data_IF_065657154986
#
_entry.id   IF_065657154986
#
_cell.length_a   1.000
_cell.length_b   1.000
_cell.length_c   1.000
_cell.angle_alpha   90.00
_cell.angle_beta   90.00
_cell.angle_gamma   90.00
#
_symmetry.space_group_name_H-M   'P 1'
#
loop_
_entity.id
_entity.type
_entity.pdbx_description
1 polymer ?
#
# COMPACT_ATOMS: atom_id res chain seq x y z
N UNK A 1 -5.86 2.20 8.40
CA UNK A 1 -4.80 1.83 7.65
C UNK A 1 -3.31 1.75 9.14
N UNK A 2 -2.71 0.61 9.47
CA UNK A 2 -2.14 0.91 10.62
C UNK A 2 -0.27 0.79 9.61
N UNK A 3 0.07 1.87 10.36
CA UNK A 3 1.79 2.29 9.87
C UNK A 3 2.58 1.15 9.77
N UNK A 4 2.72 0.41 8.70
CA UNK A 4 4.55 -0.77 8.41
C UNK A 4 5.20 0.34 8.96
N UNK A 5 6.31 0.12 9.39
CA UNK A 5 7.07 0.99 9.53
C UNK A 5 8.73 0.28 9.21
N UNK A 6 9.46 0.10 8.25
CA UNK A 6 11.20 -0.63 8.21
C UNK A 6 12.10 0.29 8.43
N UNK A 7 12.73 -0.39 8.95
CA UNK A 7 14.15 0.75 9.88
C UNK A 7 15.55 -0.34 9.17
N UNK A 8 16.23 0.39 8.56
CA UNK A 8 17.79 -0.13 8.56
C UNK A 8 18.35 0.23 9.59
N UNK A 9 18.99 -0.47 10.72
CA UNK A 9 19.97 -0.38 10.94
C UNK A 9 21.80 -0.43 10.50
N UNK A 10 22.48 0.73 10.41
CA UNK A 10 23.68 0.36 9.82
C UNK A 10 25.14 -0.74 10.43
N UNK A 11 24.37 -1.13 11.19
CA UNK A 11 24.72 -2.20 12.14
C UNK A 11 24.43 -3.93 12.33
N UNK A 12 25.13 -4.28 11.07
CA UNK A 12 24.82 -6.26 11.01
C UNK A 12 23.55 -6.44 10.86
N UNK A 13 23.59 -6.43 9.36
CA UNK A 13 22.89 -7.50 8.47
C UNK A 13 21.35 -7.54 8.83
N UNK A 14 20.95 -7.16 9.90
CA UNK A 14 19.43 -7.55 10.74
C UNK A 14 18.60 -6.46 9.61
N UNK A 15 17.69 -7.05 8.53
CA UNK A 15 16.23 -6.50 8.20
C UNK A 15 15.04 -6.03 9.36
N UNK A 16 14.79 -5.21 9.69
CA UNK A 16 13.85 -4.93 10.68
C UNK A 16 12.33 -4.82 10.61
N UNK A 17 11.61 -5.57 10.17
CA UNK A 17 10.25 -5.61 9.99
C UNK A 17 9.16 -5.45 11.14
N UNK A 18 8.15 -3.81 11.21
CA UNK A 18 7.61 -4.18 12.07
C UNK A 18 5.82 -3.52 11.66
N UNK A 19 4.96 -4.32 11.87
CA UNK A 19 3.88 -4.27 11.83
C UNK A 19 2.81 -4.24 12.89
N UNK A 20 2.86 -3.30 13.45
CA UNK A 20 1.31 -2.97 14.49
C UNK A 20 0.11 -3.67 13.60
N UNK A 21 -0.49 -4.90 14.51
CA UNK A 21 -1.53 -6.04 13.86
C UNK A 21 -2.47 -5.96 15.51
N UNK A 22 -3.91 -5.58 14.62
CA UNK A 22 -5.29 -5.78 15.39
C UNK A 22 -5.48 -7.21 15.53
N UNK A 23 -5.42 -7.68 16.87
CA UNK A 23 -6.27 -9.03 16.86
C UNK A 23 -7.51 -9.37 16.60
N UNK A 24 -7.70 -10.29 16.09
CA UNK A 24 -8.87 -10.78 15.78
C UNK A 24 -9.12 -12.01 17.04
N UNK A 25 -10.43 -12.95 17.16
CA UNK A 25 -10.39 -13.76 18.09
C UNK A 25 -10.02 -14.84 16.98
N UNK A 26 -9.77 -14.96 15.61
CA UNK A 26 -9.14 -15.48 14.94
C UNK A 26 -7.96 -15.77 14.08
N UNK A 27 -7.45 -16.66 13.95
CA UNK A 27 -6.08 -16.42 13.81
C UNK A 27 -5.86 -15.92 12.22
N UNK A 28 -4.81 -15.09 11.97
CA UNK A 28 -4.83 -14.24 11.11
C UNK A 28 -3.41 -14.27 10.31
N UNK A 29 -3.43 -14.84 8.95
CA UNK A 29 -1.78 -14.98 9.00
C UNK A 29 -1.58 -12.95 8.59
N UNK A 30 0.11 -12.89 9.14
CA UNK A 30 1.02 -11.90 9.04
C UNK A 30 2.29 -12.57 8.15
N UNK A 31 2.55 -12.16 6.97
CA UNK A 31 3.13 -12.41 5.82
C UNK A 31 4.66 -11.87 5.89
N UNK A 32 5.81 -11.91 6.19
CA UNK A 32 6.83 -11.48 5.90
C UNK A 32 8.08 -11.71 4.77
N UNK A 33 7.84 -10.91 4.38
CA UNK A 33 8.37 -10.74 2.88
C UNK A 33 9.90 -11.18 1.99
N UNK A 34 10.19 -11.74 3.56
CA UNK A 34 11.47 -12.65 3.33
C UNK A 34 11.24 -13.72 4.11
N UNK A 35 12.53 -14.72 4.50
CA UNK A 35 12.58 -15.86 5.37
C UNK A 35 13.05 -15.18 6.53
N UNK A 36 12.81 -15.63 7.80
CA UNK A 36 13.60 -15.13 9.22
C UNK A 36 13.61 -16.01 9.88
N UNK A 37 14.69 -15.54 10.98
CA UNK A 37 14.97 -16.20 11.75
C UNK A 37 14.91 -15.88 13.38
N UNK A 38 14.18 -14.98 13.49
CA UNK A 38 13.85 -14.49 14.80
C UNK A 38 12.62 -13.24 15.11
N UNK A 39 11.60 -13.64 15.71
CA UNK A 39 10.45 -12.61 15.80
C UNK A 39 10.13 -12.02 17.06
N UNK A 40 10.28 -10.71 17.64
CA UNK A 40 9.89 -10.16 18.59
C UNK A 40 8.40 -9.93 19.45
N UNK A 41 7.89 -10.50 19.56
CA UNK A 41 5.79 -10.09 20.14
C UNK A 41 5.95 -9.12 20.82
N UNK A 42 5.67 -8.45 20.93
CA UNK A 42 5.01 -7.33 21.54
C UNK A 42 3.53 -7.03 21.93
N UNK A 43 2.85 -7.64 23.00
CA UNK A 43 1.18 -7.44 23.49
C UNK A 43 1.08 -5.74 24.23
N UNK A 44 0.56 -4.70 23.32
CA UNK A 44 0.10 -3.72 23.73
C UNK A 44 -1.28 -4.14 24.86
N UNK A 45 -1.96 -5.04 24.75
CA UNK A 45 -3.22 -5.28 25.47
C UNK A 45 -2.80 -5.31 27.22
N UNK A 46 -3.67 -4.69 28.07
CA UNK A 46 -3.15 -4.70 29.50
C UNK A 46 -4.20 -5.75 30.29
N UNK A 47 -5.35 -6.59 29.32
CA UNK A 47 -6.44 -7.31 30.06
C UNK A 47 -5.88 -8.76 28.79
N UNK A 48 -5.42 -9.05 27.67
CA UNK A 48 -5.84 -10.26 27.13
C UNK A 48 -4.23 -10.86 26.69
N UNK A 49 -4.63 -11.96 26.37
CA UNK A 49 -3.59 -12.91 25.97
C UNK A 49 -3.49 -13.25 24.48
N UNK A 50 -2.22 -12.16 23.36
CA UNK A 50 -2.34 -12.84 22.37
C UNK A 50 -1.64 -14.19 22.12
N UNK A 51 -2.22 -15.11 21.22
CA UNK A 51 -1.44 -16.22 20.71
C UNK A 51 -0.80 -16.37 19.55
N UNK A 52 0.05 -17.04 19.00
CA UNK A 52 0.52 -17.18 17.67
C UNK A 52 0.67 -18.79 17.56
N UNK A 53 0.60 -18.47 16.35
CA UNK A 53 1.18 -19.82 15.76
C UNK A 53 1.53 -20.09 14.00
N UNK A 54 2.84 -21.01 13.60
CA UNK A 54 3.49 -21.34 12.51
C UNK A 54 2.91 -21.69 11.82
N UNK A 55 1.28 -22.20 11.35
CA UNK A 55 0.73 -23.43 10.87
C UNK A 55 -0.47 -23.24 10.74
N UNK A 56 -1.27 -21.70 11.48
CA UNK A 56 -2.68 -21.11 11.48
C UNK A 56 -3.75 -22.73 12.26
N UNK A 57 -2.83 -23.95 13.26
CA UNK A 57 -4.14 -24.63 13.29
C UNK A 57 -3.29 -24.85 15.24
N UNK A 58 -1.98 -25.72 15.19
CA UNK A 58 -1.42 -25.22 16.02
C UNK A 58 -1.08 -24.36 17.12
N UNK A 59 -0.89 -24.24 18.28
CA UNK A 59 -1.09 -22.87 18.94
C UNK A 59 0.53 -23.00 19.63
N UNK A 60 1.16 -22.04 19.11
CA UNK A 60 2.61 -22.19 19.80
C UNK A 60 3.48 -22.18 20.53
N UNK A 61 2.37 -20.17 21.11
CA UNK A 61 2.77 -20.18 21.96
C UNK A 61 1.30 -18.76 22.18
N UNK A 62 2.47 -18.12 23.80
CA UNK A 62 0.93 -17.07 23.75
C UNK A 62 2.19 -15.97 24.55
N UNK A 63 1.66 -14.58 24.51
CA UNK A 63 2.22 -13.08 24.51
C UNK A 63 0.94 -12.76 25.69
N UNK A 64 1.16 -12.72 26.72
CA UNK A 64 0.18 -12.29 28.00
C UNK A 64 0.44 -10.56 28.22
N UNK A 65 -0.63 -9.82 29.17
CA UNK A 65 -0.69 -8.51 28.73
C UNK A 65 0.28 -7.78 29.20
N UNK A 66 0.78 -6.85 27.82
CA UNK A 66 2.34 -6.08 28.41
C UNK A 66 3.16 -6.46 28.31
N UNK A 67 3.11 -8.03 28.14
CA UNK A 67 4.51 -9.14 27.58
C UNK A 67 5.06 -8.50 26.55
N UNK A 68 5.99 -8.95 26.19
CA UNK A 68 7.09 -9.62 24.82
C UNK A 68 8.03 -10.41 24.83
N UNK A 69 7.96 -10.89 24.17
CA UNK A 69 8.42 -12.40 23.76
C UNK A 69 9.44 -12.68 22.56
N UNK A 70 10.86 -13.01 22.68
CA UNK A 70 11.58 -13.16 21.49
C UNK A 70 11.40 -14.68 21.00
N UNK A 71 11.24 -15.08 20.29
CA UNK A 71 11.17 -16.41 19.28
C UNK A 71 12.10 -16.54 18.31
N UNK A 72 12.67 -17.46 18.51
CA UNK A 72 14.10 -18.39 17.67
C UNK A 72 12.90 -19.11 16.72
N UNK A 73 12.70 -18.84 15.28
CA UNK A 73 12.37 -19.53 14.10
C UNK A 73 13.08 -19.88 12.85
N UNK A 74 12.89 -21.00 12.47
CA UNK A 74 14.11 -21.53 11.51
C UNK A 74 12.88 -21.27 10.13
N UNK A 75 13.54 -20.17 9.71
CA UNK A 75 13.71 -19.82 8.29
C UNK A 75 11.58 -19.88 7.76
N UNK A 76 10.94 -18.63 8.84
CA UNK A 76 9.58 -18.77 8.44
C UNK A 76 8.91 -17.52 7.92
N UNK A 77 8.39 -17.50 7.18
CA UNK A 77 7.99 -16.49 6.27
C UNK A 77 7.02 -15.78 6.50
N UNK A 78 5.64 -16.37 7.55
CA UNK A 78 4.48 -16.00 8.06
C UNK A 78 4.30 -16.28 9.61
N UNK A 79 3.34 -15.97 10.27
CA UNK A 79 3.23 -16.48 11.29
C UNK A 79 1.51 -16.31 11.46
N UNK A 80 1.05 -17.15 12.04
CA UNK A 80 -0.80 -16.45 12.09
C UNK A 80 -0.70 -16.04 13.81
N UNK A 81 -1.46 -14.76 14.39
CA UNK A 81 -1.99 -14.46 15.48
C UNK A 81 -3.28 -14.15 15.56
N UNK A 82 -3.60 -14.16 17.06
CA UNK A 82 -5.18 -14.17 17.21
C UNK A 82 -4.83 -13.62 18.60
N UNK A 83 -6.28 -12.58 19.20
CA UNK A 83 -6.40 -12.19 20.69
C UNK A 83 -7.46 -13.47 21.17
N UNK A 84 -7.15 -13.12 22.51
CA UNK A 84 -8.44 -14.00 23.28
C UNK A 84 -9.84 -13.07 23.01
N UNK A 85 -9.59 -12.26 23.40
CA UNK A 85 -10.93 -11.20 22.78
C UNK A 85 -11.05 -10.73 21.90
N UNK A 86 -9.88 -10.41 20.94
CA UNK A 86 -9.59 -9.57 19.58
C UNK A 86 -9.90 -8.28 20.04
N UNK A 87 -9.67 -6.71 18.97
CA UNK A 87 -9.60 -5.62 19.08
C UNK A 87 -8.01 -5.15 20.14
N UNK A 88 -7.68 -5.89 20.49
CA UNK A 88 -6.53 -5.14 21.04
C UNK A 88 -5.09 -5.42 19.90
N UNK A 89 -3.87 -4.33 19.99
CA UNK A 89 -2.49 -4.50 18.96
C UNK A 89 -1.40 -5.43 20.12
N UNK A 90 -0.94 -6.09 18.86
CA UNK A 90 0.00 -7.17 18.82
C UNK A 90 1.13 -6.22 18.10
N UNK A 91 2.40 -5.89 18.56
CA UNK A 91 3.59 -5.04 17.72
C UNK A 91 4.49 -6.50 17.48
N UNK A 92 4.65 -6.71 15.99
CA UNK A 92 5.43 -7.92 15.52
C UNK A 92 6.59 -7.29 14.85
N UNK A 93 8.29 -7.82 15.24
CA UNK A 93 9.26 -7.32 15.01
C UNK A 93 9.97 -8.62 14.03
N UNK A 94 10.28 -8.57 13.20
CA UNK A 94 11.34 -9.68 12.92
C UNK A 94 12.48 -9.53 12.20
N UNK A 95 13.38 -10.61 12.19
CA UNK A 95 15.00 -10.44 11.62
C UNK A 95 15.18 -11.57 10.94
N UNK A 96 15.64 -10.22 9.67
CA UNK A 96 16.11 -12.20 8.66
C UNK A 96 17.68 -12.39 8.81
N UNK A 97 17.94 -13.43 8.69
CA UNK A 97 19.13 -14.15 9.14
C UNK A 97 19.83 -14.01 7.73
N UNK A 98 21.05 -13.32 7.70
CA UNK A 98 21.73 -13.14 6.28
C UNK A 98 22.83 -14.18 6.42
N UNK A 99 22.83 -14.66 7.28
CA UNK A 99 24.12 -16.02 7.46
C UNK A 99 24.57 -16.98 6.27
N UNK A 100 23.29 -17.74 5.27
CA UNK A 100 23.14 -17.85 4.57
C UNK A 100 23.40 -17.52 2.87
N UNK A 101 24.56 -16.83 2.78
CA UNK A 101 24.51 -15.99 1.23
C UNK A 101 23.45 -14.75 1.33
N UNK A 102 23.92 -13.85 -0.10
CA UNK A 102 23.09 -13.06 -0.35
C UNK A 102 21.20 -13.11 -0.46
N UNK A 103 20.63 -12.40 1.14
CA UNK A 103 19.23 -12.79 0.57
C UNK A 103 18.84 -11.37 -0.24
N UNK A 104 17.84 -12.05 -1.44
CA UNK A 104 17.52 -11.03 -2.17
C UNK A 104 16.12 -10.85 -1.34
N UNK A 105 16.02 -9.89 -0.66
CA UNK A 105 14.73 -9.26 -0.24
C UNK A 105 14.15 -8.95 -1.33
N UNK A 106 12.92 -10.14 -2.07
CA UNK A 106 12.07 -9.21 -2.97
C UNK A 106 11.06 -8.20 -2.25
N UNK A 107 11.31 -7.25 -2.10
CA UNK A 107 11.08 -5.69 -1.98
C UNK A 107 9.80 -5.85 -3.18
N UNK A 108 8.63 -6.75 -2.90
CA UNK A 108 7.50 -5.98 -3.42
C UNK A 108 6.94 -4.74 -2.32
N UNK A 109 7.26 -3.63 -2.64
CA UNK A 109 6.98 -2.29 -2.23
C UNK A 109 5.28 -2.63 -2.21
N UNK A 110 4.65 -2.40 -1.60
CA UNK A 110 3.14 -2.08 -1.78
C UNK A 110 3.12 -1.39 -2.86
N UNK A 111 2.94 -1.88 -4.15
CA UNK A 111 3.59 -1.15 -5.16
C UNK A 111 3.08 0.37 -5.13
N UNK A 112 4.11 1.50 -5.56
CA UNK A 112 4.12 2.65 -5.94
C UNK A 112 3.07 1.60 -6.99
N UNK A 113 1.39 1.48 -7.25
CA UNK A 113 0.71 1.08 -7.83
C UNK A 113 0.61 2.01 -8.76
N UNK A 114 1.12 2.65 -9.77
CA UNK A 114 0.87 3.57 -11.07
C UNK A 114 0.13 3.05 -11.71
N UNK A 115 -0.89 3.87 -11.57
CA UNK A 115 -2.33 3.32 -12.48
C UNK A 115 -2.02 4.22 -13.86
N UNK A 116 -2.05 3.35 -15.13
CA UNK A 116 -2.12 4.03 -16.62
C UNK A 116 -3.28 3.65 -17.17
N UNK A 117 -3.65 5.06 -17.36
CA UNK A 117 -5.47 5.18 -18.16
C UNK A 117 -5.18 5.19 -19.26
N UNK A 118 -5.41 4.55 -20.75
CA UNK A 118 -4.88 4.48 -21.92
C UNK A 118 -6.47 4.45 -22.62
N UNK A 119 -7.04 5.36 -23.57
CA UNK A 119 -8.25 5.17 -24.03
C UNK A 119 -8.49 6.02 -24.80
N UNK A 120 -9.46 6.10 -25.27
CA UNK A 120 -10.40 7.46 -26.21
C UNK A 120 -11.79 8.02 -25.51
N UNK A 121 -11.50 9.04 -24.97
CA UNK A 121 -12.86 9.79 -24.20
C UNK A 121 -13.43 10.46 -25.38
N UNK A 122 -14.57 9.37 -25.69
CA UNK A 122 -15.61 9.75 -26.55
C UNK A 122 -16.47 10.81 -25.80
N UNK A 123 -17.56 11.41 -27.31
CA UNK A 123 -18.89 12.39 -26.81
C UNK A 123 -19.51 11.51 -25.77
N UNK A 124 -20.03 10.61 -25.93
CA UNK A 124 -20.81 9.79 -24.67
C UNK A 124 -20.25 9.54 -23.28
N UNK A 125 -19.02 9.61 -23.50
CA UNK A 125 -18.07 9.44 -21.72
C UNK A 125 -17.58 10.43 -21.01
N UNK A 126 -17.92 11.16 -22.10
CA UNK A 126 -17.24 12.88 -21.70
C UNK A 126 -18.23 13.34 -20.29
N UNK A 127 -17.80 13.72 -19.52
CA UNK A 127 -16.94 14.15 -18.42
C UNK A 127 -16.53 12.34 -18.15
N UNK A 128 -15.59 12.08 -18.34
CA UNK A 128 -14.87 10.81 -17.64
C UNK A 128 -13.82 11.33 -15.75
N UNK A 129 -14.60 10.57 -15.77
CA UNK A 129 -13.87 10.30 -13.72
C UNK A 129 -13.34 9.44 -13.99
N UNK A 130 -11.51 9.26 -13.26
CA UNK A 130 -10.73 8.32 -12.94
C UNK A 130 -10.20 8.53 -11.57
N UNK A 131 -11.20 7.73 -10.87
CA UNK A 131 -10.94 7.27 -9.43
C UNK A 131 -10.18 6.64 -9.01
N UNK A 132 -8.67 7.42 -9.03
CA UNK A 132 -6.98 7.13 -8.53
C UNK A 132 -7.45 6.01 -7.18
N UNK A 133 -8.30 6.87 -6.15
CA UNK A 133 -7.96 6.20 -4.84
C UNK A 133 -8.93 4.86 -4.46
N UNK A 134 -10.31 4.95 -5.10
CA UNK A 134 -10.54 3.50 -5.39
C UNK A 134 -9.90 2.79 -5.99
N UNK A 135 -8.95 3.02 -7.01
CA UNK A 135 -8.59 2.02 -7.86
C UNK A 135 -7.31 1.68 -7.34
N UNK A 136 -6.05 2.33 -6.72
CA UNK A 136 -4.76 1.97 -5.90
C UNK A 136 -5.13 2.06 -4.26
N UNK A 137 -6.50 2.19 -4.18
CA UNK A 137 -6.18 2.64 -2.33
C UNK A 137 -6.11 3.57 -1.48
N UNK A 138 -5.47 4.75 -2.27
CA UNK A 138 -4.47 5.95 -1.77
C UNK A 138 -5.13 7.31 -3.01
N UNK A 139 -5.02 7.98 -2.47
CA UNK A 139 -4.48 9.48 -3.53
C UNK A 139 -3.19 9.23 -3.95
N UNK A 140 -2.94 9.76 -5.00
CA UNK A 140 -1.72 10.23 -6.28
C UNK A 140 -1.25 11.03 -5.72
N UNK A 141 0.16 11.35 -5.93
CA UNK A 141 1.03 12.54 -5.84
C UNK A 141 1.71 13.17 -6.89
N UNK A 142 1.68 12.45 -7.81
CA UNK A 142 2.90 12.60 -8.81
C UNK A 142 1.80 12.00 -10.07
N UNK A 143 2.35 12.49 -11.20
CA UNK A 143 1.78 11.94 -12.35
C UNK A 143 1.98 12.64 -13.47
N UNK A 144 1.07 12.46 -14.91
CA UNK A 144 1.20 12.63 -16.23
C UNK A 144 0.00 12.57 -16.83
N UNK A 145 -0.53 13.10 -17.88
CA UNK A 145 -1.54 13.47 -18.94
C UNK A 145 -1.26 13.62 -20.40
N UNK A 146 -1.52 13.30 -21.19
CA UNK A 146 -1.40 13.46 -22.47
C UNK A 146 -2.28 13.74 -23.17
N UNK A 147 -2.89 14.55 -24.19
CA UNK A 147 -3.81 14.64 -25.15
C UNK A 147 -2.87 14.32 -26.57
N UNK A 148 -3.39 12.97 -27.06
CA UNK A 148 -2.12 12.50 -28.17
C UNK A 148 -3.50 12.67 -29.23
N UNK A 149 -4.58 12.99 -29.29
CA UNK A 149 -5.13 12.88 -30.38
C UNK A 149 -4.73 14.45 -31.40
N UNK A 150 -4.47 14.51 -32.72
CA UNK A 150 -4.56 15.27 -33.50
C UNK A 150 -5.36 16.50 -33.46
N UNK A 151 -5.71 17.87 -33.71
CA UNK A 151 -6.06 19.12 -33.53
C UNK A 151 -7.05 18.86 -32.57
N UNK A 152 -7.32 18.01 -31.10
CA UNK A 152 -8.32 18.13 -30.21
C UNK A 152 -8.00 18.42 -29.37
N UNK A 153 -8.52 18.85 -28.30
CA UNK A 153 -7.97 19.63 -26.83
C UNK A 153 -8.95 18.37 -26.15
N UNK A 154 -8.58 18.91 -24.38
CA UNK A 154 -9.51 18.42 -23.35
C UNK A 154 -9.12 19.14 -22.56
N UNK A 155 -9.96 19.32 -21.54
CA UNK A 155 -9.71 19.72 -20.05
C UNK A 155 -9.33 18.51 -18.85
N UNK A 156 -8.64 19.12 -18.08
CA UNK A 156 -8.25 18.32 -16.81
C UNK A 156 -8.85 19.51 -15.34
N UNK A 157 -9.46 18.84 -14.98
CA UNK A 157 -9.49 19.06 -13.62
C UNK A 157 -9.17 17.51 -12.56
N UNK A 158 -8.81 18.70 -11.47
CA UNK A 158 -8.36 17.62 -10.33
C UNK A 158 -9.12 17.74 -8.84
N UNK A 159 -9.58 16.91 -8.03
CA UNK A 159 -10.12 16.63 -6.70
C UNK A 159 -9.36 16.09 -5.69
N UNK A 160 -9.31 16.66 -4.67
CA UNK A 160 -8.91 15.87 -3.79
C UNK A 160 -9.08 14.55 -2.83
N UNK A 161 -10.98 15.10 -3.01
CA UNK A 161 -11.59 14.62 -2.12
C UNK A 161 -12.85 13.58 -2.51
N UNK A 162 -12.59 13.28 -4.32
CA UNK A 162 -13.37 12.87 -5.27
C UNK A 162 -14.57 12.98 -5.38
N UNK A 163 -14.87 14.71 -5.50
CA UNK A 163 -16.42 15.17 -4.97
C UNK A 163 -16.15 16.60 -6.01
N UNK A 164 -15.19 17.22 -4.83
CA UNK A 164 -14.67 18.80 -5.28
C UNK A 164 -13.26 19.20 -6.42
N UNK A 165 -13.91 19.71 -7.89
CA UNK A 165 -12.84 19.89 -8.27
C UNK A 165 -12.86 21.14 -8.78
N UNK A 166 -11.03 21.58 -8.99
CA UNK A 166 -10.61 22.58 -8.96
C UNK A 166 -10.90 23.25 -10.28
N UNK A 167 -10.06 24.40 -10.65
CA UNK A 167 -9.89 25.06 -11.83
C UNK A 167 -9.77 24.16 -12.98
N UNK A 168 -10.18 24.13 -14.30
CA UNK A 168 -10.15 23.56 -15.47
C UNK A 168 -9.00 23.79 -16.38
N UNK A 169 -8.02 22.96 -16.75
CA UNK A 169 -6.93 23.45 -17.14
C UNK A 169 -6.83 22.42 -18.82
N UNK A 170 -6.80 23.37 -19.63
CA UNK A 170 -6.55 23.16 -20.96
C UNK A 170 -5.02 22.17 -21.63
N UNK A 171 -5.67 21.11 -22.29
CA UNK A 171 -4.19 20.48 -22.68
C UNK A 171 -4.67 20.13 -24.18
N UNK A 172 -3.68 20.52 -24.98
CA UNK A 172 -4.45 20.49 -26.45
C UNK A 172 -3.31 19.70 -26.97
N UNK A 173 -3.72 19.17 -28.32
CA UNK A 173 -2.96 17.82 -29.04
C UNK A 173 -1.75 17.98 -29.15
N UNK A 174 -1.04 16.87 -29.01
CA UNK A 174 0.52 16.61 -28.38
C UNK A 174 1.01 17.04 -27.07
N UNK A 175 0.11 17.76 -26.44
CA UNK A 175 1.08 18.03 -25.43
C UNK A 175 0.51 17.44 -24.17
N UNK A 176 1.82 17.37 -22.97
CA UNK A 176 1.92 16.61 -21.81
C UNK A 176 2.60 17.42 -21.04
N UNK A 177 1.74 16.84 -19.85
CA UNK A 177 1.54 17.98 -18.26
C UNK A 177 2.06 17.25 -17.30
N UNK A 178 3.43 17.56 -16.82
CA UNK A 178 3.14 16.67 -15.31
C UNK A 178 2.81 17.83 -14.73
N UNK A 179 2.67 16.61 -13.62
CA UNK A 179 2.25 17.47 -11.87
C UNK A 179 2.88 16.48 -11.07
N UNK A 180 3.45 17.28 -9.77
CA UNK A 180 4.13 16.73 -8.81
C UNK A 180 3.30 17.89 -7.44
N UNK A 181 3.74 16.81 -6.42
CA UNK A 181 3.50 17.54 -5.19
C UNK A 181 1.32 17.45 -5.15
N UNK A 182 1.05 16.95 -5.29
CA UNK A 182 -0.75 17.58 -5.20
C UNK A 182 -1.37 16.16 -4.66
N UNK A 183 -2.41 15.87 -4.42
CA UNK A 183 -3.16 15.13 -3.71
C UNK A 183 -4.66 14.60 -4.11
N UNK A 184 -4.34 13.91 -5.32
CA UNK A 184 -5.29 13.59 -6.16
C UNK A 184 -6.24 12.28 -6.02
N UNK A 185 -7.42 12.00 -5.80
CA UNK A 185 -8.31 11.64 -5.55
C UNK A 185 -8.89 10.86 -6.79
N UNK A 186 -9.10 12.09 -7.65
CA UNK A 186 -9.98 11.65 -8.81
C UNK A 186 -9.69 13.09 -9.86
N UNK A 187 -9.31 12.10 -11.10
CA UNK A 187 -9.40 13.30 -11.80
C UNK A 187 -9.84 13.26 -13.13
N UNK A 188 -10.55 14.31 -13.70
CA UNK A 188 -12.01 14.95 -13.93
C UNK A 188 -11.02 15.04 -15.94
N UNK A 189 -11.56 14.33 -16.92
CA UNK A 189 -11.68 14.71 -17.90
C UNK A 189 -12.80 14.84 -18.77
N UNK A 190 -12.75 16.29 -19.26
CA UNK A 190 -13.45 16.67 -20.44
C UNK A 190 -13.10 17.01 -21.69
N UNK A 191 -13.74 16.62 -22.97
CA UNK A 191 -13.46 17.04 -24.19
C UNK A 191 -15.01 17.72 -24.75
N UNK A 192 -14.89 18.38 -25.85
CA UNK A 192 -15.53 19.34 -26.43
C UNK A 192 -15.34 18.59 -27.83
N UNK A 193 -16.68 18.06 -28.61
CA UNK A 193 -15.89 17.89 -30.16
C UNK A 193 -15.50 16.34 -30.35
N UNK A 194 -14.47 16.11 -31.46
CA UNK A 194 -14.18 15.22 -31.86
C UNK A 194 -13.79 13.97 -30.74
N UNK A 195 -13.57 12.75 -30.71
CA UNK A 195 -13.59 12.27 -29.75
C UNK A 195 -11.65 12.05 -29.42
N UNK A 196 -11.57 12.04 -28.25
CA UNK A 196 -10.01 12.57 -27.83
C UNK A 196 -9.14 11.58 -27.25
N UNK A 197 -7.92 11.53 -27.97
CA UNK A 197 -7.37 9.90 -27.27
C UNK A 197 -6.40 10.33 -26.39
N UNK A 198 -6.14 9.99 -25.09
CA UNK A 198 -5.85 10.34 -24.04
C UNK A 198 -4.46 8.65 -23.40
N UNK A 199 -3.85 9.70 -22.71
CA UNK A 199 -2.86 8.70 -21.30
C UNK A 199 -2.90 9.57 -20.19
N UNK A 200 -3.06 8.89 -18.96
CA UNK A 200 -3.03 9.53 -17.85
C UNK A 200 -1.91 8.16 -17.13
N UNK A 201 -0.99 8.58 -16.04
CA UNK A 201 -0.66 7.98 -15.39
C UNK A 201 -0.15 8.57 -14.28
N UNK A 202 -0.91 7.91 -13.07
CA UNK A 202 -0.83 8.71 -11.56
C UNK A 202 0.02 7.98 -10.47
N UNK A 203 1.04 8.32 -10.06
CA UNK A 203 1.75 7.65 -9.11
C UNK A 203 1.43 7.88 -7.34
#
# INVERSE_FOLDING_TARGET
MTNQYTRHTKEVGDYEYYNPYTLTTLYVEQVFGAKISTINLTNDSTTDTAQYSFDGATLHGEVGPGESVKVNVDQKSSIYVKGTAGGDVLRIWSYVDVSAGSVTVAFQPLGVVNKSYEATLTVGVSPLDIDFNSDAGRNSKEGWITCDGTNVEMTVEFSRDGITFGDPWTIRSGENTDFANFDIDTLRLTHTGDDVPYRVVLI
#
